data_IF_184906418518
#
_entry.id   IF_184906418518
#
_cell.length_a   1.000
_cell.length_b   1.000
_cell.length_c   1.000
_cell.angle_alpha   90.00
_cell.angle_beta   90.00
_cell.angle_gamma   90.00
#
_symmetry.space_group_name_H-M   'P 1'
#
loop_
_entity.id
_entity.type
_entity.pdbx_description
1 polymer ?
#
# COMPACT_ATOMS: atom_id res chain seq x y z
N UNK A 1 -21.07 64.25 82.97
CA UNK A 1 -19.98 64.38 82.52
C UNK A 1 -18.53 63.46 81.33
N UNK A 2 -19.35 63.30 80.25
CA UNK A 2 -18.84 62.33 79.26
C UNK A 2 -17.87 62.77 78.88
N UNK A 3 -16.84 61.71 78.85
CA UNK A 3 -15.16 61.87 78.38
C UNK A 3 -15.36 61.13 76.86
N UNK A 4 -15.34 62.00 75.81
CA UNK A 4 -15.00 61.24 74.03
C UNK A 4 -13.54 60.85 74.26
N UNK A 5 -13.75 59.56 74.07
CA UNK A 5 -11.95 59.28 74.07
C UNK A 5 -12.42 59.19 71.77
N UNK A 6 -11.09 60.11 71.82
CA UNK A 6 -10.58 59.99 70.44
C UNK A 6 -9.67 59.66 70.33
N UNK A 7 -10.17 58.28 69.71
CA UNK A 7 -9.30 57.42 68.91
C UNK A 7 -8.88 58.20 67.41
N UNK A 8 -7.10 58.25 68.16
CA UNK A 8 -6.33 58.79 66.62
C UNK A 8 -6.36 57.99 65.67
N UNK A 9 -6.12 58.45 64.35
CA UNK A 9 -6.24 56.85 63.22
C UNK A 9 -4.91 56.97 63.27
N UNK A 10 -4.61 55.38 62.91
CA UNK A 10 -3.47 54.81 62.84
C UNK A 10 -2.77 55.27 61.56
N UNK A 11 -2.04 56.02 61.30
CA UNK A 11 -0.94 56.22 60.02
C UNK A 11 -0.26 55.23 59.87
N UNK A 12 -0.22 54.05 58.83
CA UNK A 12 0.49 53.57 58.29
C UNK A 12 1.55 54.00 58.26
N UNK A 13 3.13 53.93 58.02
CA UNK A 13 4.25 54.95 57.87
C UNK A 13 4.69 54.59 56.70
N UNK A 14 4.41 55.81 55.52
CA UNK A 14 4.64 55.45 54.33
C UNK A 14 5.66 54.75 53.78
N UNK A 15 6.68 54.41 54.73
CA UNK A 15 7.68 53.67 54.49
C UNK A 15 7.16 51.78 54.66
N UNK A 16 6.09 51.53 55.18
CA UNK A 16 5.55 50.58 55.05
C UNK A 16 4.55 50.00 53.68
N UNK A 17 4.07 50.97 53.03
CA UNK A 17 3.37 51.36 51.85
C UNK A 17 4.62 51.38 50.71
N UNK A 18 5.54 52.21 50.94
CA UNK A 18 6.37 51.80 49.50
C UNK A 18 7.21 50.44 49.59
N UNK A 19 6.88 50.16 51.00
CA UNK A 19 7.85 48.23 51.29
C UNK A 19 7.16 47.16 50.25
N UNK A 20 5.34 47.61 50.82
CA UNK A 20 4.13 46.83 50.11
C UNK A 20 4.45 46.25 48.78
N UNK A 21 4.52 48.14 48.14
CA UNK A 21 4.53 48.39 46.63
C UNK A 21 5.89 48.29 45.77
N UNK A 22 7.09 47.51 46.59
CA UNK A 22 8.31 47.16 46.21
C UNK A 22 8.02 45.48 46.04
N UNK A 23 7.39 45.14 47.26
CA UNK A 23 7.25 43.21 47.12
C UNK A 23 6.38 42.90 46.79
N UNK A 24 5.31 43.71 46.27
CA UNK A 24 4.40 43.28 44.87
C UNK A 24 4.63 43.98 43.62
N UNK A 25 5.57 44.52 43.47
CA UNK A 25 6.20 44.93 42.25
C UNK A 25 7.24 43.75 41.97
N UNK A 26 7.81 43.18 42.88
CA UNK A 26 8.53 41.78 42.37
C UNK A 26 8.09 40.39 42.75
N UNK A 27 6.86 40.95 42.97
CA UNK A 27 5.84 39.54 43.15
C UNK A 27 5.22 38.97 41.68
N UNK A 28 4.99 41.10 40.96
CA UNK A 28 4.50 40.52 39.92
C UNK A 28 5.72 40.36 38.61
N UNK A 29 6.73 41.43 38.84
CA UNK A 29 7.63 40.66 38.08
C UNK A 29 8.43 39.34 38.29
N UNK A 30 8.19 38.84 39.32
CA UNK A 30 8.69 37.28 39.38
C UNK A 30 7.81 36.60 38.94
N UNK A 31 6.40 36.93 38.68
CA UNK A 31 5.32 35.97 38.31
C UNK A 31 5.49 35.95 36.96
N UNK A 32 5.64 36.90 36.33
CA UNK A 32 5.89 37.04 34.65
C UNK A 32 7.63 36.67 34.28
N UNK A 33 8.40 36.91 34.94
CA UNK A 33 9.63 36.53 35.05
C UNK A 33 10.18 34.62 35.12
N UNK A 34 9.07 34.13 35.71
CA UNK A 34 9.34 32.64 36.87
C UNK A 34 9.46 31.63 34.88
N UNK A 35 8.49 32.06 34.12
CA UNK A 35 8.31 31.00 33.12
C UNK A 35 9.53 31.17 32.37
N UNK A 36 10.18 31.97 32.62
CA UNK A 36 11.63 32.49 31.61
C UNK A 36 12.53 31.75 32.39
N UNK A 37 12.76 31.32 33.28
CA UNK A 37 13.45 30.94 34.01
C UNK A 37 13.80 29.22 34.32
N UNK A 38 13.04 28.70 33.53
CA UNK A 38 13.08 27.31 32.96
C UNK A 38 14.25 26.47 32.88
N UNK A 39 15.01 25.30 33.29
CA UNK A 39 15.98 24.47 33.07
C UNK A 39 15.57 23.50 32.18
N UNK A 40 14.17 23.30 30.85
CA UNK A 40 14.40 22.25 30.61
C UNK A 40 15.18 22.95 29.38
N UNK A 41 15.48 22.20 28.31
CA UNK A 41 16.76 22.55 26.88
C UNK A 41 15.53 21.89 25.92
N UNK A 42 15.87 22.64 24.83
CA UNK A 42 15.22 22.18 23.56
C UNK A 42 15.20 21.06 23.43
N UNK A 43 13.92 20.09 22.99
CA UNK A 43 13.76 18.75 22.58
C UNK A 43 13.97 18.37 20.92
N UNK A 44 15.00 17.78 20.31
CA UNK A 44 15.25 17.33 18.84
C UNK A 44 14.73 15.99 18.27
N UNK A 45 13.78 15.62 17.52
CA UNK A 45 13.26 14.77 17.00
C UNK A 45 14.02 14.56 15.49
N UNK A 46 14.19 13.50 15.00
CA UNK A 46 14.35 13.33 13.49
C UNK A 46 13.51 12.27 13.23
N UNK A 47 13.11 12.48 12.24
CA UNK A 47 12.10 11.44 11.41
C UNK A 47 12.17 10.89 9.97
N UNK A 48 12.36 10.33 9.49
CA UNK A 48 12.60 9.09 10.19
C UNK A 48 13.94 8.63 10.64
N UNK A 49 13.90 7.79 11.90
CA UNK A 49 15.26 7.52 12.10
C UNK A 49 16.19 7.08 11.17
N UNK A 50 16.76 7.75 10.23
CA UNK A 50 17.86 6.94 9.34
C UNK A 50 19.07 7.10 9.66
N UNK A 51 19.71 6.27 9.76
CA UNK A 51 21.59 6.43 8.97
C UNK A 51 22.06 6.55 7.73
N UNK A 52 21.10 6.57 7.16
CA UNK A 52 21.91 7.73 5.56
C UNK A 52 20.71 8.22 5.46
N UNK A 53 21.01 9.21 4.39
CA UNK A 53 20.81 10.59 3.80
C UNK A 53 20.65 10.48 1.81
N UNK A 54 19.94 10.52 1.51
CA UNK A 54 19.80 10.98 0.22
C UNK A 54 18.79 11.86 -0.57
N UNK A 55 17.83 11.16 -1.30
CA UNK A 55 17.01 12.04 -2.04
C UNK A 55 15.74 11.67 -0.90
N UNK A 56 15.34 10.61 -0.25
CA UNK A 56 14.47 10.72 0.85
C UNK A 56 14.98 11.87 1.74
N UNK A 57 13.64 12.83 2.30
CA UNK A 57 13.92 13.96 3.12
C UNK A 57 14.04 13.39 4.61
N UNK A 58 14.60 13.70 5.10
CA UNK A 58 14.90 13.78 6.50
C UNK A 58 14.01 15.23 7.45
N UNK A 59 13.31 14.45 7.94
CA UNK A 59 12.85 16.12 9.13
C UNK A 59 13.47 15.80 10.44
N UNK A 60 13.19 17.17 10.54
CA UNK A 60 13.76 17.52 11.79
C UNK A 60 13.23 19.02 12.21
N UNK A 61 12.54 17.70 13.47
CA UNK A 61 11.11 18.87 14.59
C UNK A 61 12.47 19.00 15.79
N UNK A 62 12.30 20.74 16.14
CA UNK A 62 12.47 21.28 17.35
C UNK A 62 11.78 21.84 17.68
N UNK A 63 11.83 21.32 19.43
CA UNK A 63 9.98 22.31 19.98
C UNK A 63 10.97 23.05 22.20
N UNK A 64 10.49 23.84 22.11
CA UNK A 64 10.72 24.18 23.37
C UNK A 64 8.92 24.33 23.19
N UNK A 65 8.78 24.09 24.84
CA UNK A 65 7.10 24.63 25.34
C UNK A 65 7.58 25.47 26.31
N UNK A 66 8.71 25.81 27.38
CA UNK A 66 8.57 27.15 27.72
C UNK A 66 8.99 28.34 27.42
N UNK A 67 10.16 28.75 27.60
CA UNK A 67 10.98 30.19 27.32
C UNK A 67 11.05 30.08 25.45
N UNK A 68 10.14 28.81 24.74
CA UNK A 68 10.85 28.90 23.19
C UNK A 68 12.01 28.88 22.67
N UNK A 69 12.37 28.35 21.65
CA UNK A 69 13.72 28.97 20.51
C UNK A 69 13.94 30.04 20.32
N UNK A 70 15.10 30.25 20.81
CA UNK A 70 15.82 31.71 20.37
C UNK A 70 16.86 31.46 19.11
N UNK A 71 17.27 30.40 18.91
CA UNK A 71 18.29 30.01 17.69
C UNK A 71 18.19 28.56 17.83
N UNK A 72 17.97 28.02 15.92
CA UNK A 72 18.54 26.79 15.55
C UNK A 72 19.49 26.95 14.50
N UNK A 73 20.06 26.11 14.60
CA UNK A 73 21.42 25.73 13.42
C UNK A 73 21.68 24.28 13.16
N UNK A 74 21.52 24.10 12.44
CA UNK A 74 21.41 22.62 11.65
C UNK A 74 22.99 22.23 10.06
N UNK A 75 23.87 21.85 10.52
CA UNK A 75 25.19 21.46 10.18
C UNK A 75 25.49 20.30 9.77
N UNK A 76 25.81 19.77 8.32
CA UNK A 76 26.27 18.66 7.81
C UNK A 76 27.93 18.65 7.59
N UNK A 77 28.25 17.56 7.90
CA UNK A 77 30.23 17.80 7.40
C UNK A 77 30.18 16.71 6.37
N UNK A 78 30.83 16.25 5.40
CA UNK A 78 31.40 15.37 4.80
C UNK A 78 32.34 15.63 4.17
N UNK A 79 33.15 14.48 4.41
CA UNK A 79 34.44 14.36 3.63
C UNK A 79 35.26 15.83 3.98
N UNK A 80 35.24 16.32 5.33
CA UNK A 80 35.88 17.62 5.97
C UNK A 80 35.31 19.17 5.49
N UNK A 81 34.03 19.08 4.56
CA UNK A 81 33.49 20.13 4.03
C UNK A 81 31.90 20.11 4.27
N UNK A 82 32.01 21.29 5.51
CA UNK A 82 30.68 21.84 6.01
C UNK A 82 29.41 22.76 5.26
N UNK A 83 28.84 21.98 5.28
CA UNK A 83 27.06 22.53 4.76
C UNK A 83 26.51 22.94 5.81
N UNK A 84 26.02 24.77 5.56
CA UNK A 84 25.26 25.12 6.42
C UNK A 84 23.84 24.36 5.90
N UNK A 85 23.10 23.83 6.82
CA UNK A 85 21.46 23.33 6.41
C UNK A 85 20.41 24.66 6.66
N UNK A 86 20.56 25.33 8.27
CA UNK A 86 19.85 26.11 8.85
C UNK A 86 20.48 27.15 9.43
N UNK A 87 20.33 28.15 9.62
CA UNK A 87 21.25 28.88 10.73
C UNK A 87 20.00 30.58 11.00
N UNK A 88 18.87 29.83 12.08
CA UNK A 88 18.08 31.05 12.05
C UNK A 88 18.51 31.29 13.88
N UNK A 89 17.86 32.72 13.44
CA UNK A 89 17.68 33.31 15.02
C UNK A 89 16.49 33.98 14.95
N UNK A 90 15.77 33.64 16.21
CA UNK A 90 14.43 34.60 16.19
C UNK A 90 14.12 35.72 17.64
N UNK A 91 13.63 36.91 16.74
CA UNK A 91 13.95 37.99 17.40
C UNK A 91 12.78 37.75 18.49
N UNK A 92 11.39 36.98 18.59
CA UNK A 92 10.53 36.47 19.43
C UNK A 92 10.82 34.82 19.40
N UNK A 93 10.82 34.37 20.51
CA UNK A 93 11.13 32.98 20.61
C UNK A 93 9.98 32.43 19.89
N UNK A 94 10.08 31.14 19.48
CA UNK A 94 9.04 29.70 18.96
C UNK A 94 9.29 28.96 19.69
N UNK A 95 7.57 28.04 19.50
CA UNK A 95 7.49 27.11 20.04
C UNK A 95 8.08 25.62 19.49
N UNK A 96 7.99 25.92 18.00
CA UNK A 96 8.54 24.43 17.39
C UNK A 96 9.12 25.30 15.52
N UNK A 97 9.69 24.31 15.38
CA UNK A 97 10.31 24.55 14.12
C UNK A 97 10.53 23.12 13.60
N UNK A 98 10.21 23.14 11.99
CA UNK A 98 10.69 22.19 11.10
C UNK A 98 11.60 22.43 10.14
N UNK A 99 12.95 21.30 9.76
CA UNK A 99 13.84 21.55 8.85
C UNK A 99 13.66 20.29 8.06
N UNK A 100 13.38 20.36 7.20
CA UNK A 100 13.56 19.34 6.11
C UNK A 100 14.70 19.33 5.08
N UNK A 101 15.92 18.12 5.12
CA UNK A 101 17.31 18.27 4.67
C UNK A 101 16.92 16.56 3.55
N UNK A 102 17.58 17.11 2.60
CA UNK A 102 17.58 15.72 1.74
C UNK A 102 19.19 16.23 1.16
N UNK A 103 19.94 15.24 1.21
CA UNK A 103 21.38 15.27 0.51
C UNK A 103 20.97 16.09 -1.26
N UNK A 104 20.29 15.77 -1.37
CA UNK A 104 20.33 15.50 -3.45
C UNK A 104 19.71 17.11 -3.05
N UNK A 105 19.53 17.43 -2.83
CA UNK A 105 19.24 19.39 -2.86
C UNK A 105 20.22 20.25 -2.66
N UNK A 106 21.38 19.44 -1.64
CA UNK A 106 22.81 20.15 -1.71
C UNK A 106 23.99 20.26 -2.52
N UNK A 107 24.17 20.65 -2.87
CA UNK A 107 24.86 21.11 -4.22
C UNK A 107 26.26 20.88 -4.12
N UNK A 108 26.51 19.97 -4.62
CA UNK A 108 28.56 19.50 -4.64
C UNK A 108 28.24 18.61 -3.37
N UNK A 109 27.13 17.79 -3.07
CA UNK A 109 27.50 17.02 -2.02
C UNK A 109 28.34 15.71 -2.46
N UNK A 110 28.95 15.05 -1.65
CA UNK A 110 30.24 13.62 -1.86
C UNK A 110 29.17 12.68 -1.42
N UNK A 111 29.23 11.79 -1.95
CA UNK A 111 29.03 10.12 -1.01
C UNK A 111 30.00 10.40 0.05
N UNK A 112 29.47 9.22 1.35
CA UNK A 112 30.03 8.46 2.10
C UNK A 112 29.97 9.35 3.49
N UNK A 113 30.45 9.05 4.24
CA UNK A 113 30.52 9.10 5.80
C UNK A 113 30.63 10.71 6.77
N UNK A 114 29.11 11.21 6.61
CA UNK A 114 28.40 12.28 7.20
C UNK A 114 28.32 12.55 8.37
N UNK A 115 28.22 13.69 9.22
CA UNK A 115 28.25 14.38 10.49
C UNK A 115 26.90 15.48 10.48
N UNK A 116 26.00 14.92 10.40
CA UNK A 116 25.11 15.92 10.63
C UNK A 116 24.75 16.25 12.60
N UNK A 117 25.39 18.00 12.66
CA UNK A 117 25.07 18.54 14.00
C UNK A 117 23.81 19.39 14.09
N UNK A 118 23.35 19.52 15.16
CA UNK A 118 21.88 20.19 15.16
C UNK A 118 22.34 20.77 16.33
N UNK A 119 21.82 22.05 16.82
CA UNK A 119 22.15 22.60 17.65
C UNK A 119 20.95 23.93 18.16
N UNK A 120 20.14 23.96 19.30
CA UNK A 120 19.11 24.29 19.43
C UNK A 120 19.59 25.29 20.71
N UNK A 121 19.02 26.22 20.95
CA UNK A 121 18.68 26.97 21.97
C UNK A 121 17.67 28.23 22.91
N UNK A 122 17.28 27.78 23.56
CA UNK A 122 16.25 28.19 23.91
C UNK A 122 16.09 30.09 24.32
N UNK A 123 15.28 30.35 24.57
CA UNK A 123 15.15 32.24 25.20
C UNK A 123 14.63 32.30 26.77
N UNK A 124 15.09 31.01 27.36
CA UNK A 124 15.83 31.04 29.11
C UNK A 124 16.81 32.13 29.50
N UNK A 125 16.03 32.71 30.93
CA UNK A 125 16.93 33.26 31.00
C UNK A 125 18.12 32.57 31.74
N UNK A 126 17.90 31.78 32.24
CA UNK A 126 18.59 30.21 32.94
C UNK A 126 20.11 30.35 31.94
N UNK A 127 21.37 30.00 33.59
CA UNK A 127 22.46 30.21 32.63
C UNK A 127 23.10 31.46 32.75
N UNK A 128 22.80 32.03 33.61
CA UNK A 128 23.33 33.79 33.28
C UNK A 128 22.68 34.42 32.29
N UNK A 129 21.57 34.62 31.53
CA UNK A 129 21.22 34.69 30.63
C UNK A 129 21.68 34.39 28.98
N UNK A 130 22.19 33.30 29.26
CA UNK A 130 22.50 32.58 28.16
C UNK A 130 21.50 31.20 27.90
N UNK A 131 20.42 31.02 28.13
CA UNK A 131 19.46 30.11 27.88
C UNK A 131 20.23 28.31 28.05
N UNK A 132 19.17 27.63 27.79
CA UNK A 132 19.45 25.95 27.85
C UNK A 132 19.76 26.01 26.43
N UNK A 133 20.89 24.99 25.96
CA UNK A 133 21.25 24.49 24.94
C UNK A 133 21.45 23.15 24.52
N UNK A 134 20.82 22.52 23.62
CA UNK A 134 20.79 20.46 23.16
C UNK A 134 21.42 20.75 21.65
N UNK A 135 22.25 19.56 22.09
CA UNK A 135 23.17 19.26 20.56
C UNK A 135 22.95 17.96 20.59
N UNK A 136 22.49 17.72 19.20
CA UNK A 136 22.37 16.70 18.67
C UNK A 136 23.52 16.39 17.75
N UNK A 137 24.16 15.39 17.80
CA UNK A 137 25.47 14.69 16.45
C UNK A 137 24.62 13.50 16.01
N UNK A 138 24.55 12.97 14.86
CA UNK A 138 24.33 11.98 14.18
C UNK A 138 25.60 11.66 13.26
N UNK A 139 26.13 10.74 13.05
CA UNK A 139 26.87 9.87 12.05
C UNK A 139 25.74 9.69 10.69
N UNK A 140 25.92 9.43 9.82
CA UNK A 140 24.66 9.41 8.51
C UNK A 140 26.09 8.99 7.18
N UNK A 141 25.35 7.95 6.53
CA UNK A 141 26.10 8.25 5.14
C UNK A 141 25.14 8.65 4.23
N UNK A 142 26.32 9.50 3.05
CA UNK A 142 25.39 9.80 2.26
C UNK A 142 25.66 9.29 1.26
N UNK A 143 24.32 8.97 0.41
CA UNK A 143 23.78 8.30 -0.61
C UNK A 143 22.92 8.54 -1.52
N UNK A 144 23.37 9.40 -3.00
CA UNK A 144 22.39 9.71 -3.81
C UNK A 144 22.62 8.62 -5.18
N UNK A 145 22.76 7.84 -5.01
CA UNK A 145 23.24 6.56 -5.79
C UNK A 145 22.35 6.09 -6.60
N UNK A 146 21.65 5.75 -7.60
CA UNK A 146 20.33 4.88 -7.52
C UNK A 146 20.29 3.60 -7.49
N UNK A 147 20.05 2.71 -6.56
CA UNK A 147 20.29 0.92 -6.79
C UNK A 147 20.26 0.47 -8.23
N UNK A 148 21.37 -0.36 -8.03
CA UNK A 148 21.60 -1.37 -9.85
C UNK A 148 20.26 -2.83 -10.19
N UNK A 149 19.73 -2.49 -11.31
CA UNK A 149 19.00 -3.58 -11.40
C UNK A 149 19.00 -4.56 -12.87
N UNK A 150 19.06 -5.64 -12.75
CA UNK A 150 19.31 -6.11 -13.97
C UNK A 150 18.17 -7.70 -13.91
N UNK A 151 17.54 -7.09 -15.34
CA UNK A 151 16.50 -8.02 -15.60
C UNK A 151 17.04 -10.05 -16.01
N UNK A 152 16.59 -10.56 -15.71
CA UNK A 152 17.09 -12.10 -16.41
C UNK A 152 16.51 -12.60 -16.88
N UNK A 153 14.98 -12.71 -16.32
CA UNK A 153 13.60 -13.39 -17.26
C UNK A 153 12.26 -12.83 -17.06
N UNK A 154 12.21 -12.42 -18.11
CA UNK A 154 10.74 -12.12 -18.46
C UNK A 154 9.99 -12.76 -19.17
N UNK A 155 8.53 -12.28 -19.50
CA UNK A 155 7.63 -12.50 -20.78
C UNK A 155 7.97 -11.57 -21.87
N UNK A 156 7.83 -12.20 -22.86
CA UNK A 156 7.96 -11.66 -24.08
C UNK A 156 6.07 -11.52 -24.05
N UNK A 157 4.96 -12.17 -24.05
CA UNK A 157 3.91 -11.86 -23.82
C UNK A 157 2.51 -11.93 -22.69
N UNK A 158 1.83 -11.01 -22.83
CA UNK A 158 1.12 -10.95 -21.55
C UNK A 158 -0.48 -10.52 -22.35
N UNK A 159 -2.10 -11.09 -21.74
CA UNK A 159 -2.93 -11.25 -21.83
C UNK A 159 -3.15 -9.43 -21.34
N UNK A 160 -4.02 -8.95 -21.86
CA UNK A 160 -4.97 -7.52 -21.56
C UNK A 160 -5.33 -7.98 -20.53
N UNK A 161 -5.50 -7.96 -19.16
CA UNK A 161 -6.08 -8.11 -17.91
C UNK A 161 -5.25 -8.97 -17.17
N UNK A 162 -4.30 -9.94 -18.11
CA UNK A 162 -3.72 -11.48 -17.45
C UNK A 162 -2.51 -10.92 -16.99
N UNK A 163 -2.00 -11.49 -16.68
CA UNK A 163 -0.72 -12.06 -15.51
C UNK A 163 0.86 -12.32 -16.39
N UNK A 164 1.94 -11.84 -15.92
CA UNK A 164 3.25 -11.76 -16.07
C UNK A 164 4.03 -12.50 -14.93
N UNK A 165 5.43 -12.98 -14.73
CA UNK A 165 6.15 -13.15 -14.03
C UNK A 165 7.53 -12.73 -14.44
N UNK A 166 8.21 -12.00 -13.49
CA UNK A 166 9.79 -11.46 -13.99
C UNK A 166 11.08 -12.00 -13.11
N UNK A 167 11.72 -12.41 -13.41
CA UNK A 167 13.15 -12.72 -12.38
C UNK A 167 14.36 -11.93 -12.58
N UNK A 168 14.89 -11.15 -11.66
CA UNK A 168 15.62 -9.92 -11.87
C UNK A 168 16.53 -9.94 -10.27
N UNK A 169 17.97 -9.08 -10.51
CA UNK A 169 18.60 -9.02 -9.21
C UNK A 169 18.58 -7.37 -9.01
N UNK A 170 18.35 -6.94 -7.50
CA UNK A 170 18.87 -5.44 -7.26
C UNK A 170 20.07 -5.10 -6.31
N UNK A 171 20.54 -4.34 -6.53
CA UNK A 171 21.63 -4.06 -4.96
C UNK A 171 21.53 -4.19 -3.56
N UNK A 172 22.09 -4.63 -2.80
CA UNK A 172 21.84 -5.10 -1.54
C UNK A 172 21.28 -4.05 -0.71
N UNK A 173 21.54 -2.74 -1.00
CA UNK A 173 21.11 -1.65 -0.66
C UNK A 173 19.79 -1.51 -0.77
N UNK A 174 19.13 -2.26 -1.95
CA UNK A 174 17.74 -2.00 -1.97
C UNK A 174 16.81 -2.59 -1.06
N UNK A 175 15.46 -1.36 -0.57
CA UNK A 175 14.41 -1.70 0.17
C UNK A 175 13.07 -2.30 -0.12
N UNK A 176 12.64 -1.66 -1.24
CA UNK A 176 11.64 -1.98 -2.38
C UNK A 176 11.87 -2.03 -3.67
N UNK A 177 11.38 -3.08 -4.68
CA UNK A 177 11.78 -3.56 -5.45
C UNK A 177 10.46 -4.38 -6.38
N UNK A 178 9.97 -4.27 -7.44
CA UNK A 178 8.88 -4.40 -8.06
C UNK A 178 8.64 -4.25 -9.21
N UNK A 179 7.50 -4.56 -9.94
CA UNK A 179 6.84 -3.90 -11.17
C UNK A 179 6.32 -3.16 -10.79
N UNK A 180 5.67 -1.54 -11.67
CA UNK A 180 4.50 -0.68 -11.28
C UNK A 180 4.22 -0.18 -13.39
N UNK A 181 2.68 -0.31 -12.66
CA UNK A 181 2.37 -0.35 -14.63
C UNK A 181 1.14 0.57 -13.67
N UNK A 182 0.83 1.90 -14.30
CA UNK A 182 -0.42 2.55 -14.18
C UNK A 182 0.14 3.02 -12.31
N UNK A 183 -1.02 3.05 -11.83
CA UNK A 183 -0.87 3.20 -10.08
C UNK A 183 -0.72 1.86 -9.17
N UNK A 184 -0.68 0.61 -10.34
CA UNK A 184 -0.44 -0.33 -9.08
C UNK A 184 0.93 -0.85 -9.39
N UNK A 185 1.49 -1.35 -8.20
CA UNK A 185 3.03 -2.29 -7.34
C UNK A 185 2.66 -3.17 -7.03
N UNK A 186 3.86 -4.19 -7.71
CA UNK A 186 3.67 -5.48 -7.71
C UNK A 186 5.07 -5.93 -7.13
N UNK A 187 5.05 -5.94 -5.64
CA UNK A 187 6.48 -6.44 -4.91
C UNK A 187 7.12 -7.95 -5.69
N UNK A 188 8.58 -7.57 -5.26
CA UNK A 188 9.58 -8.61 -5.71
C UNK A 188 9.57 -9.49 -4.16
N UNK A 189 9.77 -10.80 -4.52
CA UNK A 189 10.16 -11.67 -3.57
C UNK A 189 11.49 -12.71 -3.96
N UNK A 190 11.93 -12.40 -2.86
CA UNK A 190 13.76 -13.21 -2.75
C UNK A 190 13.42 -14.50 -2.03
N UNK A 191 14.24 -15.53 -2.60
CA UNK A 191 14.15 -16.79 -2.10
C UNK A 191 13.26 -17.81 -3.01
N UNK A 192 12.40 -17.22 -4.07
CA UNK A 192 11.82 -18.21 -5.04
C UNK A 192 12.43 -18.67 -5.71
N UNK A 193 13.74 -18.46 -6.23
CA UNK A 193 14.47 -18.91 -7.38
C UNK A 193 15.44 -20.09 -7.02
N UNK A 194 14.62 -21.34 -7.79
CA UNK A 194 15.92 -22.27 -7.37
C UNK A 194 17.24 -21.79 -7.50
N UNK A 195 18.28 -22.23 -6.20
CA UNK A 195 19.30 -21.92 -6.32
C UNK A 195 20.39 -20.66 -6.47
N UNK A 196 18.80 -19.53 -6.40
CA UNK A 196 19.29 -18.43 -6.65
C UNK A 196 19.05 -17.22 -5.25
N UNK A 197 19.14 -17.61 -3.92
CA UNK A 197 18.08 -17.19 -3.46
C UNK A 197 17.99 -15.71 -3.37
N UNK A 198 19.18 -14.60 -3.94
CA UNK A 198 19.64 -13.29 -4.52
C UNK A 198 18.30 -12.65 -5.28
N UNK A 199 18.25 -13.92 -6.01
CA UNK A 199 17.25 -13.39 -7.23
C UNK A 199 15.52 -12.99 -6.67
N UNK A 200 15.45 -11.81 -6.91
CA UNK A 200 13.84 -11.85 -6.92
C UNK A 200 13.04 -12.24 -8.04
N UNK A 201 11.28 -12.79 -7.58
CA UNK A 201 10.98 -13.13 -8.37
C UNK A 201 9.26 -12.23 -8.03
N UNK A 202 8.54 -11.82 -9.37
CA UNK A 202 7.55 -10.70 -9.22
C UNK A 202 6.64 -10.96 -10.42
N UNK A 203 5.36 -11.69 -9.37
CA UNK A 203 3.82 -11.45 -10.23
C UNK A 203 3.40 -10.41 -10.33
N UNK A 204 2.87 -10.05 -11.84
CA UNK A 204 2.80 -8.87 -12.44
C UNK A 204 1.38 -9.08 -12.83
N UNK A 205 0.76 -7.63 -13.02
CA UNK A 205 -0.24 -7.82 -14.27
C UNK A 205 -0.37 -6.50 -14.81
N UNK A 206 -0.83 -6.55 -16.71
CA UNK A 206 -1.35 -5.59 -17.19
C UNK A 206 -2.97 -5.87 -16.70
N UNK A 207 -3.34 -4.59 -15.74
CA UNK A 207 -4.82 -4.50 -15.59
C UNK A 207 -5.71 -4.37 -16.67
N UNK A 208 -6.63 -5.10 -16.51
CA UNK A 208 -8.08 -4.55 -17.55
C UNK A 208 -7.99 -3.39 -17.22
N UNK A 209 -8.50 -2.73 -16.07
CA UNK A 209 -8.89 -1.03 -16.33
C UNK A 209 -7.49 0.07 -16.29
N UNK A 210 -6.32 -0.72 -16.93
CA UNK A 210 -5.19 0.12 -16.90
C UNK A 210 -5.31 0.38 -18.75
N UNK A 211 -4.96 1.23 -19.70
CA UNK A 211 -4.75 2.03 -20.80
C UNK A 211 -3.93 0.61 -21.40
N UNK A 212 -4.20 -0.37 -22.61
CA UNK A 212 -3.14 -0.95 -23.39
C UNK A 212 -1.63 0.08 -23.82
N UNK A 213 -1.67 1.21 -23.34
CA UNK A 213 -0.57 1.91 -23.93
C UNK A 213 0.37 2.06 -22.66
N UNK A 214 0.11 1.55 -21.83
CA UNK A 214 0.19 1.51 -20.02
C UNK A 214 1.90 0.76 -20.18
N UNK A 215 3.08 1.82 -19.69
CA UNK A 215 4.10 1.00 -19.85
C UNK A 215 4.67 0.83 -18.28
N UNK A 216 4.61 -1.04 -18.20
CA UNK A 216 5.18 -1.05 -16.90
C UNK A 216 7.01 -1.16 -16.84
N UNK A 217 7.00 -0.74 -15.68
CA UNK A 217 8.34 -0.44 -15.30
C UNK A 217 8.64 -1.50 -14.33
N UNK A 218 10.26 -2.15 -14.24
CA UNK A 218 10.49 -2.50 -13.02
C UNK A 218 11.41 -1.34 -12.55
N UNK A 219 11.31 -1.37 -10.71
CA UNK A 219 11.62 -0.19 -10.05
C UNK A 219 12.52 -0.69 -8.81
N UNK A 220 13.55 0.10 -8.60
CA UNK A 220 13.81 -0.47 -7.20
C UNK A 220 14.34 0.80 -6.81
N UNK A 221 14.04 0.88 -5.15
CA UNK A 221 14.31 1.71 -4.38
C UNK A 221 15.16 1.43 -2.82
N UNK A 222 16.42 2.58 -2.72
CA UNK A 222 17.22 1.99 -1.44
C UNK A 222 16.72 2.51 -0.36
N UNK A 223 17.48 2.49 0.55
CA UNK A 223 17.26 3.24 2.36
C UNK A 223 17.16 4.70 1.97
N UNK A 224 17.82 4.98 1.12
CA UNK A 224 18.30 6.58 0.76
C UNK A 224 17.27 7.00 -0.09
N UNK A 225 16.63 6.39 -0.53
CA UNK A 225 14.83 7.00 -1.18
C UNK A 225 15.24 7.37 -2.86
N UNK A 226 17.09 6.40 -3.20
CA UNK A 226 17.05 6.72 -4.68
C UNK A 226 16.69 5.58 -5.51
N UNK A 227 16.13 6.13 -6.96
CA UNK A 227 14.91 4.60 -7.44
C UNK A 227 15.58 4.76 -9.37
N UNK A 228 15.49 3.46 -9.34
CA UNK A 228 16.52 2.84 -10.35
C UNK A 228 14.54 2.39 -10.94
N UNK A 229 14.96 3.06 -11.95
CA UNK A 229 13.36 2.53 -13.06
C UNK A 229 13.91 1.83 -14.79
N UNK A 230 13.55 0.11 -14.71
CA UNK A 230 13.74 -0.23 -16.08
C UNK A 230 12.32 -0.43 -16.60
N UNK A 231 12.28 -0.26 -18.51
CA UNK A 231 10.91 -0.58 -18.58
C UNK A 231 11.24 -2.03 -19.21
N UNK A 232 9.79 -2.61 -19.08
CA UNK A 232 9.95 -3.93 -19.33
C UNK A 232 9.13 -4.17 -20.56
N UNK A 233 9.76 -4.89 -21.58
CA UNK A 233 9.16 -4.61 -22.94
C UNK A 233 8.35 -6.32 -23.26
N UNK A 234 7.35 -6.26 -23.10
CA UNK A 234 6.60 -7.34 -24.10
C UNK A 234 5.13 -6.74 -24.96
N UNK A 235 5.18 -7.91 -25.71
CA UNK A 235 3.74 -7.56 -26.47
C UNK A 235 2.06 -7.68 -25.88
N UNK A 236 1.39 -6.91 -25.83
CA UNK A 236 0.31 -7.16 -25.21
C UNK A 236 -0.87 -7.72 -25.83
N UNK A 237 -1.04 -8.94 -25.52
CA UNK A 237 -2.17 -9.60 -26.73
C UNK A 237 -3.68 -8.93 -26.06
N UNK A 238 -4.32 -8.44 -26.84
CA UNK A 238 -6.12 -8.31 -27.00
C UNK A 238 -6.19 -9.14 -26.95
N UNK A 239 -7.20 -9.32 -25.31
CA UNK A 239 -8.22 -10.19 -25.02
C UNK A 239 -10.05 -9.35 -25.46
N UNK A 240 -10.65 -9.90 -26.29
CA UNK A 240 -12.04 -9.61 -26.08
C UNK A 240 -12.80 -9.74 -25.36
N UNK A 241 -12.88 -8.69 -24.17
CA UNK A 241 -14.06 -8.76 -23.47
C UNK A 241 -15.76 -9.05 -23.76
N UNK A 242 -16.23 -9.67 -23.13
CA UNK A 242 -18.06 -9.51 -23.28
C UNK A 242 -18.35 -8.20 -22.77
N UNK A 243 -19.63 -7.83 -23.55
CA UNK A 243 -20.54 -6.72 -23.04
C UNK A 243 -21.88 -7.08 -23.30
N UNK A 244 -22.12 -6.97 -22.15
CA UNK A 244 -23.62 -7.88 -21.55
C UNK A 244 -24.42 -6.49 -21.32
N UNK A 245 -25.69 -7.33 -21.23
CA UNK A 245 -27.08 -6.38 -20.59
C UNK A 245 -27.79 -6.95 -20.29
N UNK A 246 -27.84 -6.60 -18.47
CA UNK A 246 -28.80 -7.36 -17.75
C UNK A 246 -29.98 -6.63 -17.43
N UNK A 247 -31.28 -7.28 -17.52
CA UNK A 247 -32.32 -6.65 -17.31
C UNK A 247 -32.96 -6.63 -15.75
N UNK A 248 -32.63 -5.93 -14.79
CA UNK A 248 -32.90 -5.99 -13.60
C UNK A 248 -35.03 -6.05 -13.62
N UNK A 249 -35.58 -7.32 -12.39
CA UNK A 249 -36.50 -6.91 -12.13
C UNK A 249 -37.10 -6.70 -10.83
N UNK A 250 -38.38 -5.97 -10.64
CA UNK A 250 -38.34 -5.90 -9.00
C UNK A 250 -38.44 -6.89 -8.33
N UNK A 251 -38.65 -8.05 -8.78
CA UNK A 251 -38.78 -9.17 -7.46
C UNK A 251 -36.74 -9.22 -7.59
N UNK A 252 -35.85 -8.76 -8.22
CA UNK A 252 -34.73 -9.25 -7.99
C UNK A 252 -33.90 -8.17 -7.12
N UNK A 253 -34.39 -7.12 -7.50
CA UNK A 253 -34.29 -5.95 -6.93
C UNK A 253 -34.71 -5.95 -5.08
N UNK A 254 -36.23 -5.90 -5.15
CA UNK A 254 -36.68 -6.37 -3.77
C UNK A 254 -35.84 -7.90 -2.55
N UNK A 255 -35.63 -8.71 -3.12
CA UNK A 255 -35.17 -9.62 -2.61
C UNK A 255 -33.75 -10.15 -2.75
N UNK A 256 -33.04 -9.13 -3.52
CA UNK A 256 -31.00 -9.65 -3.33
C UNK A 256 -30.67 -8.05 -3.08
N UNK A 257 -31.21 -6.95 -3.80
CA UNK A 257 -30.80 -5.78 -3.68
C UNK A 257 -30.75 -4.95 -2.36
N UNK A 258 -32.24 -4.60 -2.08
CA UNK A 258 -32.69 -3.94 -0.65
C UNK A 258 -32.24 -4.65 0.41
N UNK A 259 -32.21 -5.84 0.54
CA UNK A 259 -31.12 -6.44 2.14
C UNK A 259 -30.13 -6.70 1.72
N UNK A 260 -29.03 -5.98 0.98
CA UNK A 260 -27.34 -5.63 0.86
C UNK A 260 -27.46 -4.02 1.77
N UNK A 261 -28.26 -3.60 1.96
CA UNK A 261 -28.32 -2.13 2.26
C UNK A 261 -28.73 -1.96 4.26
N UNK A 262 -27.50 -1.87 4.83
CA UNK A 262 -27.97 -2.22 6.05
C UNK A 262 -28.70 -0.79 6.82
N UNK A 263 -28.50 0.39 6.35
CA UNK A 263 -28.87 1.63 6.14
C UNK A 263 -30.57 1.56 6.21
N UNK A 264 -31.45 1.45 7.31
CA UNK A 264 -33.03 2.02 7.04
C UNK A 264 -33.64 2.76 6.25
N UNK A 265 -33.13 4.01 6.53
CA UNK A 265 -33.18 4.63 5.67
C UNK A 265 -33.12 4.88 4.36
N UNK A 266 -31.72 4.74 3.61
CA UNK A 266 -31.36 4.01 2.28
C UNK A 266 -31.85 3.16 1.82
N UNK A 267 -32.87 2.45 2.52
CA UNK A 267 -33.91 1.23 2.00
C UNK A 267 -35.20 2.03 1.25
N UNK A 268 -35.13 3.25 1.86
CA UNK A 268 -37.00 3.66 1.18
C UNK A 268 -37.03 4.31 0.32
N UNK A 269 -35.45 4.52 -0.76
CA UNK A 269 -35.79 5.49 -1.87
C UNK A 269 -36.82 4.16 -3.47
N UNK A 270 -36.62 4.71 -4.39
CA UNK A 270 -36.58 4.22 -5.17
C UNK A 270 -36.27 2.77 -5.49
N UNK A 271 -36.75 1.48 -5.68
CA UNK A 271 -35.67 0.19 -5.88
C UNK A 271 -34.61 0.26 -7.00
N UNK A 272 -34.39 1.20 -7.89
CA UNK A 272 -33.52 1.29 -8.84
C UNK A 272 -32.42 2.28 -8.12
N UNK A 273 -32.47 3.12 -7.25
CA UNK A 273 -31.92 3.81 -6.73
C UNK A 273 -31.04 3.66 -5.97
N UNK A 274 -31.42 2.18 -4.90
CA UNK A 274 -30.99 1.08 -4.17
C UNK A 274 -30.11 0.24 -4.95
N UNK A 275 -30.25 0.15 -5.90
CA UNK A 275 -29.61 -0.54 -7.00
C UNK A 275 -28.26 0.01 -7.03
N UNK A 276 -28.22 1.10 -7.70
CA UNK A 276 -27.49 2.05 -8.66
C UNK A 276 -26.50 2.61 -6.65
N UNK A 277 -26.92 2.89 -5.97
CA UNK A 277 -26.13 3.16 -4.30
C UNK A 277 -25.36 1.62 -4.29
N UNK A 278 -25.99 0.35 -4.23
CA UNK A 278 -25.58 -0.93 -4.06
C UNK A 278 -24.33 -1.27 -5.15
N UNK A 279 -24.92 -1.29 -6.22
CA UNK A 279 -23.66 -1.28 -7.50
C UNK A 279 -22.43 -0.35 -7.52
N UNK A 280 -22.54 1.09 -6.97
CA UNK A 280 -21.34 1.87 -6.64
C UNK A 280 -20.65 1.68 -5.30
N UNK A 281 -21.29 2.41 -4.50
CA UNK A 281 -20.70 2.25 -3.14
C UNK A 281 -20.44 1.24 -2.49
N UNK A 282 -21.39 0.39 -2.58
CA UNK A 282 -21.68 -1.27 -1.80
C UNK A 282 -20.00 -1.83 -2.62
N UNK A 283 -20.50 -1.89 -3.75
CA UNK A 283 -19.18 -2.52 -4.35
C UNK A 283 -18.23 -2.50 -4.39
N UNK A 284 -17.75 -0.90 -4.29
CA UNK A 284 -16.26 0.32 -4.20
C UNK A 284 -16.19 -0.34 -3.21
N UNK A 285 -16.68 -0.44 -2.01
CA UNK A 285 -16.54 -1.33 -0.79
C UNK A 285 -15.51 -2.63 -0.98
N UNK A 286 -16.37 -2.99 -1.29
CA UNK A 286 -15.98 -4.57 -1.15
C UNK A 286 -15.13 -4.64 -1.93
N UNK A 287 -14.76 -4.28 -3.11
CA UNK A 287 -13.68 -4.38 -4.07
C UNK A 287 -12.37 -3.56 -3.15
N UNK A 288 -12.10 -2.47 -2.28
CA UNK A 288 -11.57 -1.92 -2.07
C UNK A 288 -10.81 -2.88 -0.26
N UNK A 289 -12.24 -3.88 0.34
CA UNK A 289 -11.83 -4.65 1.21
C UNK A 289 -11.02 -5.70 0.87
N UNK A 290 -11.47 -6.55 -0.24
CA UNK A 290 -10.77 -7.60 -1.19
C UNK A 290 -9.37 -7.10 -1.37
N UNK A 291 -8.94 -6.01 -2.14
CA UNK A 291 -7.81 -5.68 -2.56
C UNK A 291 -7.05 -5.25 -1.09
N UNK A 292 -7.40 -4.52 -0.13
CA UNK A 292 -6.98 -4.51 0.77
C UNK A 292 -6.07 -6.05 1.53
N UNK A 293 -7.24 -6.98 1.85
CA UNK A 293 -6.97 -8.26 2.18
C UNK A 293 -5.92 -9.02 1.12
N UNK A 294 -5.75 -8.99 -0.14
CA UNK A 294 -5.23 -9.69 -1.64
C UNK A 294 -3.43 -9.17 -1.41
N UNK A 295 -3.50 -7.88 -0.98
CA UNK A 295 -2.04 -6.81 -0.82
C UNK A 295 -0.70 -7.52 0.31
N UNK A 296 -2.15 -8.63 1.23
CA UNK A 296 -1.05 -9.20 2.45
C UNK A 296 -0.86 -10.30 2.15
N UNK A 297 0.57 -11.01 1.34
CA UNK A 297 0.56 -11.86 0.97
C UNK A 297 1.74 -12.46 1.95
N UNK A 298 1.85 -14.33 2.25
CA UNK A 298 3.08 -14.93 2.41
C UNK A 298 4.44 -15.13 1.07
N UNK A 299 5.27 -14.75 2.11
CA UNK A 299 6.76 -14.49 1.05
C UNK A 299 6.88 -15.91 0.42
N UNK A 300 6.68 -16.74 1.03
CA UNK A 300 6.55 -18.38 0.32
C UNK A 300 5.88 -18.24 -1.24
N UNK A 301 5.83 -18.96 -1.72
CA UNK A 301 5.10 -19.77 -2.94
C UNK A 301 4.25 -21.27 -2.17
N UNK A 302 3.18 -21.09 -2.28
CA UNK A 302 2.09 -22.30 -1.13
C UNK A 302 1.35 -23.18 -1.95
N UNK A 303 1.26 -22.94 -3.45
CA UNK A 303 1.01 -23.57 -4.47
C UNK A 303 1.98 -24.53 -5.33
N UNK A 304 1.33 -25.51 -6.16
CA UNK A 304 2.19 -26.03 -7.53
C UNK A 304 1.64 -26.54 -8.61
N UNK A 305 1.93 -25.97 -9.71
CA UNK A 305 0.94 -26.40 -10.92
C UNK A 305 -0.09 -25.73 -11.02
N UNK A 306 -1.06 -26.21 -12.34
CA UNK A 306 -2.00 -25.41 -12.33
C UNK A 306 -3.08 -25.53 -11.98
N UNK A 307 -4.03 -24.39 -11.11
CA UNK A 307 -4.92 -24.12 -10.19
C UNK A 307 -6.35 -24.98 -11.51
N UNK A 308 -6.94 -25.76 -10.46
CA UNK A 308 -8.25 -26.58 -10.46
C UNK A 308 -9.63 -25.31 -10.89
N UNK A 309 -10.13 -25.70 -11.88
CA UNK A 309 -11.75 -24.99 -12.07
C UNK A 309 -12.43 -26.08 -11.35
N UNK A 310 -13.68 -25.24 -10.99
CA UNK A 310 -14.36 -26.04 -10.29
C UNK A 310 -15.12 -27.17 -11.08
N UNK A 311 -14.94 -28.55 -10.27
CA UNK A 311 -15.51 -30.18 -10.99
C UNK A 311 -16.70 -29.51 -11.74
N UNK A 312 -16.85 -30.61 -12.81
CA UNK A 312 -18.48 -30.22 -13.79
C UNK A 312 -18.41 -28.84 -14.06
N UNK A 313 -18.14 -27.96 -13.77
CA UNK A 313 -18.67 -26.05 -13.89
C UNK A 313 -19.10 -26.06 -15.16
N UNK A 314 -20.09 -25.61 -15.49
CA UNK A 314 -20.45 -24.69 -16.67
C UNK A 314 -19.85 -23.07 -16.91
N UNK A 315 -19.06 -22.48 -17.31
CA UNK A 315 -18.35 -20.93 -17.38
C UNK A 315 -20.37 -20.24 -17.85
N UNK A 316 -20.57 -19.55 -16.85
CA UNK A 316 -21.68 -18.41 -17.09
C UNK A 316 -21.50 -17.12 -17.76
N UNK A 317 -20.44 -16.72 -16.75
CA UNK A 317 -19.91 -15.29 -17.33
C UNK A 317 -18.39 -15.11 -17.04
N UNK A 318 -17.74 -14.57 -18.05
CA UNK A 318 -16.34 -14.35 -17.79
C UNK A 318 -15.74 -13.12 -17.14
N UNK A 319 -14.16 -13.22 -16.90
CA UNK A 319 -13.56 -12.39 -16.44
C UNK A 319 -14.11 -10.98 -17.68
N UNK A 320 -14.06 -9.81 -16.61
CA UNK A 320 -13.99 -8.65 -17.38
C UNK A 320 -15.10 -7.89 -18.84
N UNK A 321 -16.38 -8.70 -18.17
CA UNK A 321 -17.61 -8.58 -18.58
C UNK A 321 -18.09 -7.29 -18.56
N UNK A 322 -18.59 -6.36 -19.92
CA UNK A 322 -18.98 -5.03 -19.17
C UNK A 322 -20.39 -5.12 -19.29
N UNK A 323 -20.82 -5.10 -17.76
CA UNK A 323 -22.38 -5.27 -18.18
C UNK A 323 -22.78 -4.18 -17.63
N UNK A 324 -24.01 -3.86 -18.67
CA UNK A 324 -24.83 -2.66 -18.66
C UNK A 324 -26.08 -2.95 -18.10
N UNK A 325 -26.93 -2.25 -16.90
CA UNK A 325 -27.78 -2.55 -15.83
C UNK A 325 -29.23 -2.06 -16.73
N UNK A 326 -29.96 -2.38 -17.01
CA UNK A 326 -31.44 -1.98 -17.45
C UNK A 326 -32.65 -2.03 -16.14
N UNK A 327 -33.55 -0.63 -16.24
CA UNK A 327 -34.50 -0.99 -15.31
C UNK A 327 -35.92 -0.42 -15.97
N UNK A 328 -36.60 -1.25 -16.37
CA UNK A 328 -37.85 -0.49 -17.47
C UNK A 328 -37.03 -0.21 -18.89
N UNK A 329 -36.30 -1.24 -19.38
CA UNK A 329 -35.60 -0.64 -20.50
C UNK A 329 -34.36 0.30 -20.57
N UNK A 330 -34.34 1.02 -19.66
CA UNK A 330 -33.38 1.94 -19.74
C UNK A 330 -32.05 1.45 -18.96
N UNK A 331 -30.97 2.23 -19.37
CA UNK A 331 -29.79 1.59 -18.55
C UNK A 331 -29.81 2.56 -17.72
N UNK A 332 -29.49 2.14 -16.56
CA UNK A 332 -29.36 2.73 -15.24
C UNK A 332 -27.67 2.54 -14.47
N UNK A 333 -26.89 2.05 -14.80
CA UNK A 333 -25.66 1.65 -14.35
C UNK A 333 -25.19 0.83 -14.94
N UNK A 334 -23.83 0.55 -15.04
CA UNK A 334 -22.64 -0.23 -15.45
C UNK A 334 -21.57 -0.64 -14.39
N UNK A 335 -20.98 -1.96 -14.70
CA UNK A 335 -19.71 -2.58 -13.65
C UNK A 335 -19.03 -3.53 -14.49
N UNK A 336 -17.98 -3.92 -14.38
CA UNK A 336 -17.46 -4.71 -14.94
C UNK A 336 -17.11 -6.13 -13.98
N UNK A 337 -17.71 -7.55 -14.27
CA UNK A 337 -17.36 -8.86 -13.76
C UNK A 337 -15.81 -9.33 -13.13
N UNK A 338 -15.33 -9.08 -12.27
CA UNK A 338 -14.18 -9.52 -12.05
C UNK A 338 -13.74 -10.90 -11.58
N UNK A 339 -14.38 -11.78 -12.15
CA UNK A 339 -14.21 -13.06 -12.26
C UNK A 339 -14.88 -13.86 -12.72
N UNK A 340 -14.67 -15.32 -12.48
CA UNK A 340 -15.62 -16.60 -13.28
C UNK A 340 -17.12 -16.88 -12.68
N UNK A 341 -18.63 -16.55 -13.21
CA UNK A 341 -19.41 -17.19 -12.64
C UNK A 341 -19.34 -18.67 -13.24
N UNK A 342 -19.16 -19.65 -12.46
CA UNK A 342 -19.40 -21.31 -12.30
C UNK A 342 -20.25 -21.96 -12.18
N UNK A 343 -21.21 -22.19 -13.02
CA UNK A 343 -23.01 -22.80 -12.54
C UNK A 343 -22.09 -24.59 -12.29
N UNK A 344 -23.16 -25.38 -11.81
CA UNK A 344 -23.46 -26.93 -11.08
C UNK A 344 -25.13 -26.96 -11.16
N UNK A 345 -24.66 -28.05 -10.17
CA UNK A 345 -25.99 -28.16 -9.79
C UNK A 345 -26.08 -27.07 -8.01
N UNK A 346 -26.86 -27.06 -7.84
CA UNK A 346 -26.90 -26.49 -6.18
C UNK A 346 -26.55 -27.22 -5.23
N UNK A 347 -25.66 -25.84 -4.36
CA UNK A 347 -24.90 -26.37 -3.18
C UNK A 347 -23.93 -27.82 -3.73
N UNK A 348 -23.56 -27.46 -4.92
CA UNK A 348 -22.76 -28.11 -5.16
C UNK A 348 -21.31 -28.23 -4.30
N UNK A 349 -20.20 -28.93 -3.78
CA UNK A 349 -18.68 -29.13 -3.13
C UNK A 349 -18.34 -27.95 -3.53
N UNK A 350 -17.31 -26.95 -3.12
CA UNK A 350 -16.67 -25.97 -3.83
C UNK A 350 -15.36 -26.56 -3.22
N UNK A 351 -14.45 -26.71 -4.23
CA UNK A 351 -13.02 -27.14 -3.90
C UNK A 351 -12.12 -26.23 -4.05
N UNK A 352 -10.97 -25.99 -3.06
CA UNK A 352 -9.76 -25.26 -3.42
C UNK A 352 -9.12 -25.50 -4.58
N UNK A 353 -8.67 -24.37 -5.75
CA UNK A 353 -8.08 -24.40 -6.90
C UNK A 353 -6.76 -24.81 -6.83
N UNK A 354 -5.74 -24.29 -5.53
CA UNK A 354 -4.82 -25.10 -5.16
C UNK A 354 -4.71 -24.68 -3.74
N UNK A 355 -3.65 -25.40 -3.22
CA UNK A 355 -2.72 -25.24 -1.74
C UNK A 355 -2.52 -23.36 -1.38
N UNK A 356 -2.79 -23.22 -0.47
CA UNK A 356 -2.67 -21.90 0.35
C UNK A 356 -3.28 -21.99 1.51
N UNK A 357 -3.77 -21.10 1.83
CA UNK A 357 -3.69 -20.51 3.59
C UNK A 357 -5.48 -19.65 3.85
N UNK A 358 -6.22 -20.02 4.23
CA UNK A 358 -7.40 -18.94 4.43
C UNK A 358 -7.05 -17.72 5.51
N UNK A 359 -7.38 -16.50 3.87
CA UNK A 359 -7.02 -14.90 4.72
C UNK A 359 -8.41 -14.66 5.41
N UNK A 360 -9.44 -14.78 4.60
CA UNK A 360 -10.88 -14.65 4.78
C UNK A 360 -12.01 -15.36 4.53
N UNK A 361 -12.90 -15.20 5.89
CA UNK A 361 -13.60 -16.14 5.72
C UNK A 361 -15.21 -15.01 6.03
N UNK A 362 -16.23 -15.22 5.64
CA UNK A 362 -17.43 -14.69 5.61
C UNK A 362 -18.10 -13.86 5.11
N UNK A 363 -19.41 -12.57 5.43
CA UNK A 363 -19.91 -12.37 4.31
C UNK A 363 -19.12 -10.60 3.97
N UNK A 364 -19.27 -10.64 2.75
CA UNK A 364 -18.24 -9.59 2.19
C UNK A 364 -19.43 -8.96 1.34
N UNK A 365 -20.49 -8.50 1.79
CA UNK A 365 -21.76 -8.17 0.88
C UNK A 365 -21.99 -7.84 -0.76
N UNK A 366 -21.76 -7.56 -1.67
CA UNK A 366 -21.92 -8.23 -3.16
C UNK A 366 -21.65 -9.36 -3.46
N UNK A 367 -20.43 -9.53 -2.72
CA UNK A 367 -20.16 -10.93 -2.84
C UNK A 367 -20.98 -12.32 -1.94
N UNK A 368 -21.62 -11.80 -0.94
CA UNK A 368 -22.23 -12.85 0.13
C UNK A 368 -20.90 -13.74 0.27
N UNK A 369 -21.47 -14.41 1.14
CA UNK A 369 -20.73 -15.60 2.31
C UNK A 369 -19.37 -16.28 1.43
N UNK A 370 -18.39 -15.55 1.88
CA UNK A 370 -16.66 -15.38 0.97
C UNK A 370 -15.66 -16.58 0.80
N UNK A 371 -14.83 -16.95 0.70
CA UNK A 371 -13.58 -17.75 1.23
C UNK A 371 -12.37 -17.28 0.26
N UNK A 372 -11.08 -16.53 0.59
CA UNK A 372 -10.02 -15.90 -0.07
C UNK A 372 -8.93 -16.99 0.27
N UNK A 373 -8.12 -17.32 -0.19
CA UNK A 373 -6.92 -18.10 -0.10
C UNK A 373 -5.78 -17.03 -0.43
N UNK A 374 -4.87 -17.42 0.24
CA UNK A 374 -3.15 -16.81 -0.06
C UNK A 374 -2.28 -18.18 -0.41
N UNK A 375 -2.02 -17.95 -2.07
CA UNK A 375 -1.20 -18.55 -2.43
C UNK A 375 0.19 -18.57 -2.29
N UNK A 376 0.36 -17.29 -1.96
CA UNK A 376 1.82 -16.52 -1.55
C UNK A 376 2.09 -15.97 -2.65
N UNK A 377 3.43 -14.85 -2.75
CA UNK A 377 3.69 -14.55 -3.64
C UNK A 377 2.48 -13.06 -3.92
N UNK A 378 1.81 -13.07 -3.33
CA UNK A 378 0.77 -12.21 -4.16
C UNK A 378 -0.33 -12.50 -5.01
N UNK A 379 -0.10 -13.96 -4.71
CA UNK A 379 -1.14 -14.34 -5.66
C UNK A 379 -2.20 -15.03 -4.68
N UNK A 380 -3.50 -14.93 -4.85
CA UNK A 380 -5.11 -15.32 -4.28
C UNK A 380 -6.18 -15.52 -5.23
N UNK A 381 -6.62 -16.87 -4.88
CA UNK A 381 -7.96 -17.08 -4.95
C UNK A 381 -9.50 -16.61 -4.61
N UNK A 382 -10.21 -16.35 -4.67
CA UNK A 382 -11.64 -15.66 -4.19
C UNK A 382 -12.82 -16.79 -4.41
N UNK A 383 -13.66 -17.05 -3.59
CA UNK A 383 -14.71 -18.04 -3.71
C UNK A 383 -15.98 -17.68 -3.24
N UNK A 384 -16.89 -17.24 -4.09
CA UNK A 384 -18.30 -15.95 -3.64
C UNK A 384 -19.24 -16.58 -3.55
N UNK A 385 -20.58 -16.18 -3.13
CA UNK A 385 -21.87 -16.46 -2.81
C UNK A 385 -21.87 -18.04 -2.84
N UNK A 386 -20.96 -18.35 -1.29
CA UNK A 386 -21.56 -19.71 -1.02
C UNK A 386 -22.50 -19.75 -0.08
N UNK A 387 -23.11 -20.54 -0.09
CA UNK A 387 -24.44 -21.14 0.76
C UNK A 387 -23.66 -21.50 2.46
N UNK A 388 -22.99 -22.13 2.31
CA UNK A 388 -21.81 -22.18 3.61
C UNK A 388 -20.48 -22.27 3.16
N UNK A 389 -19.47 -22.01 4.25
CA UNK A 389 -18.16 -22.49 4.38
C UNK A 389 -17.92 -23.11 5.43
N UNK A 390 -17.37 -23.94 5.05
CA UNK A 390 -16.31 -25.25 5.69
C UNK A 390 -15.19 -25.10 6.20
N UNK A 391 -14.26 -24.34 6.38
CA UNK A 391 -12.93 -23.84 6.54
C UNK A 391 -12.93 -23.11 7.25
N UNK A 392 -12.00 -22.23 8.16
CA UNK A 392 -11.99 -20.97 8.90
C UNK A 392 -10.22 -20.04 8.66
N UNK A 393 -10.69 -18.91 8.80
CA UNK A 393 -9.28 -18.15 8.61
C UNK A 393 -8.07 -18.66 9.55
N UNK A 394 -6.82 -18.55 8.78
CA UNK A 394 -5.49 -19.19 9.01
C UNK A 394 -5.16 -20.36 9.19
N UNK A 395 -6.52 -20.88 8.60
CA UNK A 395 -6.23 -22.49 8.26
C UNK A 395 -5.52 -22.71 6.96
N UNK A 396 -4.27 -23.72 6.96
CA UNK A 396 -4.04 -24.42 5.71
C UNK A 396 -4.33 -24.96 5.10
N UNK A 397 -4.74 -25.39 3.47
CA UNK A 397 -5.49 -25.61 2.65
C UNK A 397 -4.76 -26.36 1.35
N UNK A 398 -5.00 -27.93 1.32
CA UNK A 398 -4.69 -28.40 -0.05
C UNK A 398 -5.28 -28.33 -1.23
N UNK A 399 -4.74 -28.57 -2.23
CA UNK A 399 -5.91 -27.92 -3.25
C UNK A 399 -7.18 -29.44 -3.59
N UNK A 400 -7.92 -28.65 -4.02
CA UNK A 400 -9.30 -29.77 -4.30
C UNK A 400 -9.78 -30.26 -2.79
N UNK A 401 -9.27 -29.87 -1.26
CA UNK A 401 -9.70 -29.62 -0.17
C UNK A 401 -11.20 -28.34 -0.46
N UNK A 402 -12.16 -29.10 0.17
CA UNK A 402 -13.44 -28.73 0.27
C UNK A 402 -13.75 -27.24 0.87
N UNK A 403 -14.02 -26.19 0.47
CA UNK A 403 -14.10 -24.91 1.70
C UNK A 403 -15.20 -24.37 1.39
N UNK A 404 -16.29 -25.05 1.25
CA UNK A 404 -17.93 -25.03 1.20
C UNK A 404 -18.82 -25.68 0.12
N UNK A 405 -19.96 -24.57 -0.10
CA UNK A 405 -21.16 -25.03 -1.21
C UNK A 405 -21.45 -23.75 -1.78
N UNK A 406 -21.81 -23.98 -2.90
CA UNK A 406 -22.25 -23.40 -4.12
C UNK A 406 -23.47 -22.14 -3.98
N UNK A 407 -23.90 -21.25 -3.59
CA UNK A 407 -25.25 -21.05 -3.45
C UNK A 407 -25.25 -19.63 -4.06
N UNK A 408 -25.91 -19.11 -3.46
CA UNK A 408 -26.87 -17.62 -4.06
C UNK A 408 -26.73 -16.37 -2.95
N UNK A 409 -26.02 -16.23 -2.08
CA UNK A 409 -25.94 -15.06 -0.99
C UNK A 409 -25.06 -13.90 -1.95
N UNK A 410 -25.24 -12.92 -1.13
CA UNK A 410 -25.00 -11.49 -1.92
C UNK A 410 -26.23 -11.27 -3.03
N UNK A 411 -25.32 -10.53 -4.14
CA UNK A 411 -25.80 -9.88 -5.34
C UNK A 411 -26.05 -11.14 -6.78
N UNK A 412 -26.45 -12.05 -6.27
CA UNK A 412 -26.56 -13.39 -7.20
C UNK A 412 -27.64 -13.82 -7.48
N UNK A 413 -27.97 -14.12 -8.72
CA UNK A 413 -29.55 -14.01 -9.40
C UNK A 413 -29.87 -15.47 -9.25
N UNK A 414 -28.86 -16.68 -9.17
CA UNK A 414 -28.87 -18.06 -8.82
C UNK A 414 -28.39 -19.01 -7.93
N UNK A 415 -27.74 -20.10 -7.84
CA UNK A 415 -26.46 -20.82 -7.20
C UNK A 415 -26.03 -20.89 -8.28
N UNK A 416 -24.48 -20.39 -7.75
CA UNK A 416 -23.61 -20.80 -8.95
C UNK A 416 -22.02 -20.06 -8.05
N UNK A 417 -21.15 -20.79 -8.61
CA UNK A 417 -19.68 -19.75 -7.75
C UNK A 417 -19.21 -19.02 -8.33
N UNK A 418 -19.06 -17.89 -8.03
CA UNK A 418 -18.22 -16.48 -8.56
C UNK A 418 -17.03 -17.11 -7.70
N UNK A 419 -16.36 -17.07 -9.06
CA UNK A 419 -14.41 -17.49 -8.60
C UNK A 419 -13.58 -16.39 -9.63
N UNK A 420 -12.61 -16.18 -8.37
CA UNK A 420 -11.75 -14.29 -8.76
C UNK A 420 -10.19 -15.11 -8.28
N UNK A 421 -9.34 -14.83 -8.93
CA UNK A 421 -7.86 -14.70 -8.83
C UNK A 421 -7.46 -12.95 -8.96
N UNK A 422 -6.33 -12.89 -7.55
CA UNK A 422 -5.86 -11.86 -7.58
C UNK A 422 -4.40 -11.81 -8.01
N UNK A 423 -3.79 -10.70 -8.42
CA UNK A 423 -2.18 -10.20 -8.16
C UNK A 423 -2.10 -8.87 -6.71
N UNK A 424 -1.78 -8.87 -5.58
CA UNK A 424 -1.21 -7.80 -4.92
C UNK A 424 -2.65 -7.02 -5.00
N UNK A 425 -3.45 -7.37 -4.82
CA UNK A 425 -5.17 -6.72 -4.64
C UNK A 425 -5.58 -6.39 -6.36
N UNK A 426 -5.34 -6.40 -7.31
CA UNK A 426 -5.41 -6.68 -8.48
C UNK A 426 -6.31 -8.02 -9.50
N UNK A 427 -7.86 -7.71 -9.51
CA UNK A 427 -7.82 -8.59 -10.50
C UNK A 427 -7.82 -9.30 -11.68
N UNK A 428 -7.18 -10.08 -11.81
CA UNK A 428 -6.48 -11.19 -13.06
C UNK A 428 -7.07 -12.12 -14.00
N UNK A 429 -7.20 -12.31 -15.26
CA UNK A 429 -7.36 -13.67 -15.91
C UNK A 429 -7.65 -14.70 -15.18
N UNK A 430 -8.72 -15.76 -14.77
CA UNK A 430 -8.83 -16.34 -13.86
C UNK A 430 -7.90 -17.71 -14.95
N UNK A 431 -8.02 -17.31 -16.19
CA UNK A 431 -8.06 -19.04 -17.47
C UNK A 431 -6.20 -19.04 -17.36
N UNK A 432 -5.83 -17.91 -17.45
CA UNK A 432 -4.46 -18.74 -17.43
C UNK A 432 -3.66 -19.30 -15.84
N UNK A 433 -4.26 -19.26 -15.09
CA UNK A 433 -3.95 -20.29 -13.97
C UNK A 433 -4.87 -21.42 -13.79
N UNK A 434 -5.65 -21.51 -14.70
CA UNK A 434 -6.12 -23.24 -14.98
C UNK A 434 -5.48 -24.07 -15.96
N UNK A 435 -4.93 -23.02 -16.67
CA UNK A 435 -3.75 -23.49 -18.17
C UNK A 435 -2.45 -24.11 -17.60
N UNK A 436 -2.46 -25.52 -17.36
CA UNK A 436 -1.15 -25.82 -16.97
C UNK A 436 0.09 -25.71 -17.88
N UNK A 437 -0.41 -25.32 -19.64
CA UNK A 437 0.59 -25.09 -20.13
C UNK A 437 1.15 -23.75 -20.01
N UNK A 438 0.35 -22.76 -19.55
CA UNK A 438 0.69 -21.29 -19.55
C UNK A 438 1.32 -21.51 -18.11
N UNK A 439 1.02 -22.04 -17.15
CA UNK A 439 2.20 -22.15 -15.95
C UNK A 439 3.47 -22.72 -16.40
N UNK A 440 3.43 -23.66 -17.19
CA UNK A 440 4.79 -24.31 -17.76
C UNK A 440 5.49 -23.37 -18.40
N UNK A 441 5.13 -22.84 -19.53
CA UNK A 441 6.07 -21.95 -20.47
C UNK A 441 6.04 -20.59 -19.45
N UNK A 442 5.40 -20.00 -18.71
CA UNK A 442 5.68 -18.42 -18.34
C UNK A 442 5.71 -18.84 -16.73
N UNK A 443 5.56 -19.61 -16.05
CA UNK A 443 5.94 -19.28 -14.38
C UNK A 443 7.33 -20.40 -14.02
N UNK A 444 7.08 -21.45 -14.15
CA UNK A 444 8.40 -22.76 -13.53
C UNK A 444 9.77 -22.33 -14.34
N UNK A 445 9.68 -21.99 -15.33
CA UNK A 445 11.26 -22.28 -15.96
C UNK A 445 11.96 -20.91 -15.09
N UNK A 446 11.30 -19.98 -15.01
CA UNK A 446 11.75 -18.37 -13.92
C UNK A 446 12.12 -19.04 -12.83
N UNK A 447 11.34 -20.01 -12.19
CA UNK A 447 10.92 -20.76 -10.59
C UNK A 447 12.67 -21.30 -10.48
N UNK A 448 12.66 -22.30 -12.02
CA UNK A 448 14.15 -23.03 -11.93
C UNK A 448 15.31 -22.62 -12.14
N UNK A 449 14.94 -21.06 -12.47
CA UNK A 449 16.48 -20.04 -12.62
C UNK A 449 16.66 -20.26 -13.91
N UNK A 450 15.72 -20.80 -15.01
CA UNK A 450 16.50 -19.90 -16.31
C UNK A 450 16.68 -19.17 -16.60
N UNK A 451 16.95 -18.09 -17.77
CA UNK A 451 17.33 -17.40 -17.77
C UNK A 451 16.08 -17.04 -19.00
N UNK A 452 16.48 -15.66 -19.91
CA UNK A 452 15.45 -15.40 -20.56
C UNK A 452 15.86 -15.93 -21.66
N UNK A 453 17.23 -16.07 -22.17
CA UNK A 453 17.30 -16.92 -23.66
C UNK A 453 17.46 -18.14 -23.60
N UNK A 454 17.16 -19.06 -22.79
CA UNK A 454 16.98 -20.72 -22.13
C UNK A 454 15.73 -20.84 -22.60
N UNK A 455 14.76 -19.84 -21.52
CA UNK A 455 13.06 -19.71 -21.80
C UNK A 455 13.00 -19.23 -23.29
N UNK A 456 13.39 -18.72 -23.85
CA UNK A 456 13.64 -18.33 -25.27
C UNK A 456 13.62 -19.55 -25.79
N UNK A 457 14.60 -20.12 -26.39
CA UNK A 457 15.21 -20.88 -27.11
C UNK A 457 14.20 -22.45 -27.02
N UNK A 458 13.70 -22.74 -25.54
CA UNK A 458 12.93 -23.71 -25.24
C UNK A 458 11.79 -23.63 -26.36
N UNK A 459 10.82 -22.50 -26.36
CA UNK A 459 9.54 -22.48 -26.67
C UNK A 459 9.74 -21.90 -28.33
N UNK A 460 11.34 -21.94 -28.76
CA UNK A 460 11.22 -21.63 -30.48
C UNK A 460 10.54 -23.10 -31.51
N UNK A 461 9.81 -22.47 -32.41
CA UNK A 461 9.11 -23.81 -32.67
C UNK A 461 10.67 -24.90 -33.45
N UNK A 462 10.19 -26.05 -33.27
CA UNK A 462 11.37 -26.88 -33.96
C UNK A 462 11.75 -26.32 -35.51
N UNK A 463 12.50 -26.78 -35.70
CA UNK A 463 13.28 -26.54 -37.36
C UNK A 463 12.34 -26.97 -38.37
N UNK A 464 11.78 -26.50 -39.16
CA UNK A 464 10.76 -27.36 -40.22
C UNK A 464 11.94 -28.07 -40.87
N UNK A 465 11.61 -29.35 -40.95
CA UNK A 465 12.67 -30.21 -42.21
C UNK A 465 12.09 -30.13 -42.95
N UNK A 466 12.74 -29.35 -43.89
CA UNK A 466 12.55 -29.36 -45.49
C UNK A 466 12.89 -30.50 -46.08
N UNK A 467 11.41 -31.35 -46.38
CA UNK A 467 11.59 -33.10 -47.01
C UNK A 467 12.06 -32.12 -48.44
N UNK A 468 12.90 -31.91 -49.11
CA UNK A 468 13.72 -32.12 -49.93
C UNK A 468 12.96 -33.13 -51.11
N UNK A 469 12.12 -32.45 -51.91
CA UNK A 469 11.65 -33.46 -52.95
C UNK A 469 12.84 -33.91 -54.08
N UNK A 470 13.19 -35.21 -54.11
CA UNK A 470 13.66 -35.49 -54.62
C UNK A 470 13.11 -35.76 -56.10
N UNK A 471 13.38 -35.21 -57.07
CA UNK A 471 12.90 -34.96 -58.44
C UNK A 471 13.11 -36.46 -59.10
N UNK A 472 12.22 -37.24 -59.77
CA UNK A 472 12.49 -38.34 -60.73
C UNK A 472 11.85 -37.35 -61.74
#
# INVERSE_FOLDING_TARGET
MNAFNSEKPRRFPAFTILLIIIVAGLAIGGYYLAPRFERNAPQITLTPDSDVLGVAPLEIVVTDQGAGLKSVTATLSVGGTEHNLAGEQYAEPVKEKKLTVAASKIAGIKEGPAVLRITARDGSLWGFFKGNETVVQKNLTIDVTPPTVELIADDRYINFGGAGAIVYKASPDTVTSGVRIGDYFFPGTKGQVKDQPEHFFALFAHPYNVPGSAKAVLVATDKAGNTREMALVYELKNVKYRKSTIALTDSFLQNKVVPLVKDADARQGAVKDVFVAVNKRLRKENEDKIAAITRKSTPAILWNGAFAQLSNSKVEANFADERTYTYNNQPIDSAYHVGYDLSVTKRYPVEAANSGRVVFTGDLGIYGNTVILDHGVGLFTLYSHLSSIEVKDGESIKQRQILGRTGETGLAGGDHLHYGVYLQGVAVLPVEWWDAKWIHDNIEPKLEGRSGEEIAKAQAPAPRKTTRKRGR
#
